data_IF_751268034091
#
_entry.id   IF_751268034091
#
_cell.length_a   1.000
_cell.length_b   1.000
_cell.length_c   1.000
_cell.angle_alpha   90.00
_cell.angle_beta   90.00
_cell.angle_gamma   90.00
#
_symmetry.space_group_name_H-M   'P 1'
#
loop_
_entity.id
_entity.type
_entity.pdbx_description
1 polymer ?
#
# COMPACT_ATOMS: atom_id res chain seq x y z
N UNK A 1 13.48 58.42 18.87
CA UNK A 1 14.95 57.90 19.02
C UNK A 1 14.82 56.63 18.85
N UNK A 2 15.77 56.55 17.64
CA UNK A 2 16.13 55.27 17.04
C UNK A 2 16.99 54.43 17.87
N UNK A 3 17.27 54.45 19.04
CA UNK A 3 18.50 53.84 19.72
C UNK A 3 17.52 52.80 21.08
N UNK A 4 16.10 53.29 20.68
CA UNK A 4 15.48 52.22 21.94
C UNK A 4 14.74 51.12 21.03
N UNK A 5 14.94 50.87 19.79
CA UNK A 5 14.41 49.77 19.13
C UNK A 5 15.30 48.62 18.89
N UNK A 6 16.50 48.58 18.97
CA UNK A 6 17.60 47.87 18.72
C UNK A 6 17.45 47.05 20.11
N UNK A 7 17.26 47.16 21.19
CA UNK A 7 17.46 46.46 22.47
C UNK A 7 16.51 45.32 22.69
N UNK A 8 15.33 45.22 21.86
CA UNK A 8 14.16 44.38 21.83
C UNK A 8 14.47 43.65 21.45
N UNK A 9 15.23 43.12 20.31
CA UNK A 9 15.04 42.19 19.32
C UNK A 9 16.26 40.98 19.91
N UNK A 10 17.15 40.93 21.10
CA UNK A 10 18.19 40.17 21.57
C UNK A 10 17.59 38.76 22.60
N UNK A 11 15.93 38.62 22.78
CA UNK A 11 16.04 37.63 23.24
C UNK A 11 14.95 36.56 23.15
N UNK A 12 14.88 36.64 21.17
CA UNK A 12 14.11 35.23 21.00
C UNK A 12 14.92 34.70 20.99
N UNK A 13 15.03 33.77 21.49
CA UNK A 13 15.89 32.60 21.28
C UNK A 13 14.93 31.46 20.40
N UNK A 14 14.98 31.44 19.67
CA UNK A 14 14.53 30.64 18.08
C UNK A 14 15.22 29.17 18.91
N UNK A 15 14.55 28.07 19.49
CA UNK A 15 14.85 26.91 19.84
C UNK A 15 14.54 26.27 18.52
N UNK A 16 15.44 26.34 17.49
CA UNK A 16 15.44 25.55 16.52
C UNK A 16 15.20 24.14 17.12
N UNK A 17 13.79 23.71 17.28
CA UNK A 17 13.81 22.20 17.25
C UNK A 17 13.82 21.56 16.18
N UNK A 18 15.40 20.98 16.37
CA UNK A 18 15.86 19.64 15.40
C UNK A 18 14.47 19.17 14.49
N UNK A 19 14.58 19.11 12.81
CA UNK A 19 13.17 18.31 12.68
C UNK A 19 13.50 17.08 13.50
N UNK A 20 12.40 16.38 13.74
CA UNK A 20 12.47 14.50 14.49
C UNK A 20 12.77 14.02 13.09
N UNK A 21 13.88 13.35 12.94
CA UNK A 21 13.54 12.16 11.52
C UNK A 21 11.99 11.31 11.47
N UNK A 22 12.05 11.47 10.19
CA UNK A 22 10.96 10.50 9.67
C UNK A 22 10.64 8.60 10.54
N UNK A 23 10.29 8.56 11.25
CA UNK A 23 9.91 7.29 11.74
C UNK A 23 8.80 6.49 11.03
N UNK A 24 9.33 5.42 10.02
CA UNK A 24 8.59 3.94 9.78
C UNK A 24 7.96 2.91 10.92
N UNK A 25 6.85 3.05 11.31
CA UNK A 25 6.11 1.86 11.95
C UNK A 25 5.80 0.72 11.31
N UNK A 26 6.32 -0.38 12.20
CA UNK A 26 5.32 -1.42 11.47
C UNK A 26 4.42 -2.72 12.18
N UNK A 27 3.26 -2.55 11.63
CA UNK A 27 2.52 -2.96 12.16
C UNK A 27 1.62 -4.61 11.75
N UNK A 28 1.95 -5.55 12.81
CA UNK A 28 1.77 -7.25 12.45
C UNK A 28 0.29 -7.69 12.53
N UNK A 29 -0.52 -7.77 12.53
CA UNK A 29 -2.10 -8.47 12.51
C UNK A 29 -1.73 -10.05 12.38
N UNK A 30 -1.73 -10.66 12.76
CA UNK A 30 -1.68 -12.64 12.91
C UNK A 30 -3.43 -12.77 13.41
N UNK A 31 -4.64 -12.70 12.68
CA UNK A 31 -5.78 -13.08 13.65
C UNK A 31 -6.58 -13.48 12.50
N UNK A 32 -7.96 -14.11 13.01
CA UNK A 32 -8.30 -14.54 12.12
C UNK A 32 -9.85 -13.74 11.97
N UNK A 33 -10.28 -13.71 10.94
CA UNK A 33 -11.20 -12.34 10.73
C UNK A 33 -12.75 -12.33 11.53
N UNK A 34 -12.72 -11.07 11.76
CA UNK A 34 -13.96 -11.00 13.04
C UNK A 34 -15.52 -11.55 12.33
N UNK A 35 -15.71 -11.96 10.78
CA UNK A 35 -16.74 -12.28 10.09
C UNK A 35 -17.55 -13.70 10.83
N UNK A 36 -17.53 -13.70 11.76
CA UNK A 36 -17.40 -15.55 12.53
C UNK A 36 -18.76 -15.18 13.80
N UNK A 37 -19.04 -13.74 13.63
CA UNK A 37 -20.24 -13.76 14.87
C UNK A 37 -21.41 -13.39 14.26
N UNK A 38 -21.58 -13.55 13.37
CA UNK A 38 -23.27 -13.26 12.88
C UNK A 38 -23.94 -14.20 12.05
N UNK A 39 -24.08 -15.72 12.68
CA UNK A 39 -24.71 -16.57 11.95
C UNK A 39 -25.95 -17.12 13.44
N UNK A 40 -26.18 -16.54 13.89
CA UNK A 40 -27.28 -17.37 15.14
C UNK A 40 -28.82 -16.35 14.37
N UNK A 41 -29.61 -16.42 13.80
CA UNK A 41 -31.16 -16.34 13.96
C UNK A 41 -31.78 -16.78 12.54
N UNK A 42 -32.09 -18.16 12.69
CA UNK A 42 -33.68 -18.18 12.01
C UNK A 42 -33.33 -20.08 12.15
N UNK A 43 -34.06 -20.96 12.80
CA UNK A 43 -34.56 -22.22 12.58
C UNK A 43 -35.43 -22.59 13.98
N UNK A 44 -36.75 -22.25 13.94
CA UNK A 44 -37.97 -22.31 14.92
C UNK A 44 -38.87 -23.61 14.19
N UNK A 45 -39.17 -24.66 14.94
CA UNK A 45 -39.86 -25.34 14.52
C UNK A 45 -40.17 -27.01 14.99
N UNK A 46 -40.06 -27.64 15.62
CA UNK A 46 -40.99 -28.53 16.24
C UNK A 46 -39.93 -30.26 15.51
N UNK A 47 -40.72 -31.08 16.15
CA UNK A 47 -40.98 -31.20 17.35
C UNK A 47 -39.77 -32.87 18.01
N UNK A 48 -39.99 -33.00 19.35
CA UNK A 48 -39.42 -34.52 20.37
C UNK A 48 -39.66 -35.68 19.83
N UNK A 49 -38.79 -36.07 20.15
CA UNK A 49 -39.03 -37.75 20.58
C UNK A 49 -37.79 -38.53 20.54
N UNK A 50 -37.73 -39.30 21.86
CA UNK A 50 -36.53 -39.72 22.26
C UNK A 50 -35.73 -40.68 21.82
N UNK A 51 -34.17 -40.60 22.39
CA UNK A 51 -33.88 -42.31 23.00
C UNK A 51 -32.97 -41.69 24.16
N UNK A 52 -32.61 -41.92 25.17
CA UNK A 52 -31.31 -41.98 25.97
C UNK A 52 -31.37 -43.72 25.75
N UNK A 53 -29.66 -43.74 25.41
CA UNK A 53 -28.78 -44.79 26.19
C UNK A 53 -27.32 -44.52 25.90
N UNK A 54 -26.75 -44.65 26.86
CA UNK A 54 -24.97 -45.22 26.91
C UNK A 54 -24.21 -43.93 27.12
N UNK A 55 -23.50 -43.84 28.03
CA UNK A 55 -22.19 -43.19 28.39
C UNK A 55 -21.21 -44.07 27.94
N UNK A 56 -20.34 -43.26 27.13
CA UNK A 56 -18.56 -43.66 27.05
C UNK A 56 -18.23 -42.17 26.71
N UNK A 57 -17.67 -41.88 27.78
CA UNK A 57 -16.13 -41.61 27.31
C UNK A 57 -15.76 -40.76 25.91
N UNK A 58 -16.32 -39.28 26.10
CA UNK A 58 -16.02 -38.54 25.52
C UNK A 58 -15.18 -37.38 25.68
N UNK A 59 -14.59 -37.72 26.75
CA UNK A 59 -13.49 -36.89 27.58
C UNK A 59 -11.97 -36.63 27.28
N UNK A 60 -12.03 -36.91 25.97
CA UNK A 60 -10.97 -36.77 25.32
C UNK A 60 -10.93 -35.97 24.08
N UNK A 61 -11.96 -35.12 23.46
CA UNK A 61 -11.51 -34.27 22.24
C UNK A 61 -12.13 -32.68 22.35
N UNK A 62 -12.08 -32.35 23.74
CA UNK A 62 -12.03 -30.55 24.14
C UNK A 62 -10.77 -30.45 24.32
N UNK A 63 -9.45 -30.29 23.49
CA UNK A 63 -8.29 -30.17 23.64
C UNK A 63 -8.92 -28.20 22.78
N UNK A 64 -9.13 -27.45 24.22
CA UNK A 64 -9.46 -26.08 23.45
C UNK A 64 -7.52 -25.56 22.96
N UNK A 65 -7.70 -25.65 21.66
CA UNK A 65 -7.05 -24.92 21.01
C UNK A 65 -6.97 -23.33 21.90
N UNK A 66 -6.27 -22.89 22.87
CA UNK A 66 -6.22 -21.22 22.99
C UNK A 66 -6.18 -20.60 22.22
N UNK A 67 -6.61 -20.13 21.65
CA UNK A 67 -6.79 -18.82 20.52
C UNK A 67 -5.99 -17.95 21.26
N UNK A 68 -5.01 -17.91 20.86
CA UNK A 68 -3.77 -16.76 20.87
C UNK A 68 -4.26 -15.61 20.13
N UNK A 69 -4.89 -14.84 20.89
CA UNK A 69 -5.36 -13.52 20.52
C UNK A 69 -3.90 -13.12 19.36
N UNK A 70 -3.80 -12.69 18.35
CA UNK A 70 -2.80 -11.82 17.60
C UNK A 70 -2.68 -10.59 18.13
N UNK A 71 -1.00 -11.42 18.27
CA UNK A 71 -0.11 -10.27 19.25
C UNK A 71 0.27 -9.05 18.67
N UNK A 72 -0.68 -8.20 18.68
CA UNK A 72 -0.37 -7.02 17.70
C UNK A 72 1.52 -6.26 18.28
N UNK A 73 2.43 -7.28 17.27
CA UNK A 73 3.64 -6.57 17.60
C UNK A 73 3.65 -4.23 16.71
N UNK A 74 4.37 -3.76 17.88
CA UNK A 74 4.59 -2.31 17.18
C UNK A 74 6.60 -2.09 17.09
N UNK A 75 6.51 -2.22 16.09
CA UNK A 75 8.48 -1.85 15.86
C UNK A 75 8.27 -0.56 15.03
N UNK A 76 9.41 0.37 15.39
CA UNK A 76 10.28 1.29 14.23
C UNK A 76 10.86 1.10 13.51
N UNK A 77 10.88 1.57 12.64
CA UNK A 77 11.85 1.36 11.55
C UNK A 77 12.75 3.02 11.35
N UNK A 78 13.52 2.82 11.61
CA UNK A 78 14.83 3.43 11.40
C UNK A 78 15.63 3.85 9.99
N UNK A 79 15.87 4.50 9.48
CA UNK A 79 16.59 4.78 8.05
C UNK A 79 17.87 4.38 8.84
N UNK A 80 18.95 3.87 7.74
CA UNK A 80 20.41 3.23 7.82
C UNK A 80 21.25 4.54 8.42
N UNK A 81 22.35 4.26 9.19
CA UNK A 81 22.95 5.20 9.87
C UNK A 81 23.79 6.28 8.43
N UNK A 82 23.30 6.97 9.18
CA UNK A 82 24.07 8.57 7.99
C UNK A 82 23.39 8.54 6.58
N UNK A 83 22.35 8.32 6.51
CA UNK A 83 21.01 8.27 5.58
C UNK A 83 19.54 8.62 6.32
N UNK A 84 18.58 9.33 5.35
CA UNK A 84 17.06 9.93 5.95
C UNK A 84 16.22 9.22 4.68
N UNK A 85 15.40 8.86 5.54
CA UNK A 85 14.27 8.41 4.57
C UNK A 85 13.93 9.51 3.32
N UNK A 86 13.90 8.77 2.42
CA UNK A 86 13.08 9.83 0.95
C UNK A 86 11.32 8.66 0.36
N UNK A 87 10.56 10.07 1.23
CA UNK A 87 9.27 9.63 0.96
C UNK A 87 8.35 10.39 0.08
N UNK A 88 9.02 11.25 -0.35
CA UNK A 88 9.00 11.62 -1.62
C UNK A 88 8.79 11.13 -2.96
N UNK A 89 9.61 9.94 -3.17
CA UNK A 89 10.18 9.48 -4.14
C UNK A 89 9.12 8.25 -3.91
N UNK A 90 8.56 8.09 -3.20
CA UNK A 90 7.16 7.26 -2.92
C UNK A 90 7.31 6.70 -2.05
N UNK A 91 5.82 5.81 -1.64
CA UNK A 91 6.18 5.36 0.04
C UNK A 91 6.52 3.98 0.03
N UNK A 92 6.88 3.14 2.12
CA UNK A 92 7.43 2.12 1.36
C UNK A 92 6.65 0.91 0.88
N UNK A 93 7.00 -0.22 0.73
CA UNK A 93 6.48 -1.64 0.09
C UNK A 93 6.35 -2.69 1.23
N UNK A 94 5.95 -3.77 1.61
CA UNK A 94 5.92 -4.44 1.88
C UNK A 94 5.79 -6.02 1.26
N UNK A 95 6.67 -6.95 1.16
CA UNK A 95 6.94 -7.99 0.80
C UNK A 95 5.29 -8.80 0.74
N UNK A 96 4.56 -9.73 0.20
CA UNK A 96 3.14 -10.28 0.68
C UNK A 96 3.37 -11.05 1.42
N UNK A 97 4.22 -11.58 2.07
CA UNK A 97 4.89 -12.88 2.79
C UNK A 97 4.89 -12.14 4.49
N UNK A 98 4.90 -10.52 3.88
CA UNK A 98 4.99 -9.57 5.31
C UNK A 98 6.60 -9.84 5.80
N UNK A 99 7.67 -10.20 4.92
CA UNK A 99 8.99 -10.39 5.82
C UNK A 99 9.80 -9.60 5.37
N UNK A 100 9.56 -8.28 4.05
CA UNK A 100 10.28 -7.50 3.75
C UNK A 100 10.00 -6.60 3.80
N UNK A 101 10.32 -5.22 4.04
CA UNK A 101 10.07 -3.85 3.61
C UNK A 101 11.33 -3.42 3.04
N UNK A 102 11.24 -2.81 1.37
CA UNK A 102 11.71 -2.19 0.82
C UNK A 102 11.27 -0.39 0.83
N UNK A 103 12.16 0.76 0.97
CA UNK A 103 12.19 1.79 1.17
C UNK A 103 12.81 2.72 0.52
N UNK A 104 12.56 3.86 0.06
CA UNK A 104 14.06 4.72 -0.32
C UNK A 104 14.56 5.52 0.63
N UNK A 105 16.20 5.63 0.90
CA UNK A 105 16.37 6.69 1.65
C UNK A 105 17.28 6.86 0.89
N UNK A 106 18.35 8.58 1.30
CA UNK A 106 18.83 9.45 0.24
C UNK A 106 20.31 9.09 1.42
N UNK A 107 21.62 9.05 0.78
CA UNK A 107 22.93 9.52 1.16
C UNK A 107 23.03 10.67 1.35
N UNK A 108 24.05 11.17 2.49
CA UNK A 108 24.01 12.61 2.96
C UNK A 108 24.21 13.60 1.41
N UNK A 109 25.02 12.98 0.21
CA UNK A 109 25.04 13.50 -1.18
C UNK A 109 23.70 13.75 -2.02
N UNK A 110 22.38 13.42 -1.02
CA UNK A 110 21.75 13.50 -1.75
C UNK A 110 21.05 12.59 -3.09
N UNK A 111 21.86 11.24 -3.38
CA UNK A 111 21.54 10.30 -3.96
C UNK A 111 20.59 9.64 -3.06
N UNK A 112 19.24 8.50 -4.10
CA UNK A 112 18.95 8.14 -3.69
C UNK A 112 18.36 6.28 -4.04
N UNK A 113 18.77 5.26 -3.06
CA UNK A 113 18.45 4.28 -3.52
C UNK A 113 17.27 2.88 -2.86
N UNK A 114 16.95 2.07 -3.06
CA UNK A 114 15.96 1.01 -2.39
C UNK A 114 17.28 0.65 -1.48
N UNK A 115 16.29 0.37 -0.14
CA UNK A 115 16.92 -0.32 0.80
C UNK A 115 15.78 -1.35 1.29
N UNK A 116 16.42 -2.28 1.40
CA UNK A 116 15.65 -3.88 1.83
C UNK A 116 15.89 -4.17 2.86
N UNK A 117 14.80 -4.08 4.23
CA UNK A 117 15.16 -4.82 5.70
C UNK A 117 14.14 -6.12 6.02
N UNK A 118 14.90 -7.06 6.19
CA UNK A 118 13.87 -7.68 6.98
C UNK A 118 13.46 -7.38 8.38
N UNK A 119 12.26 -7.61 8.62
CA UNK A 119 11.54 -7.80 9.70
C UNK A 119 11.81 -8.23 10.96
N UNK A 120 12.66 -9.47 10.68
CA UNK A 120 13.29 -10.08 11.72
C UNK A 120 15.12 -9.77 12.09
N UNK A 121 15.58 -8.88 11.50
CA UNK A 121 16.88 -8.07 11.04
C UNK A 121 16.97 -6.58 11.41
N UNK A 122 17.33 -5.90 12.20
CA UNK A 122 17.64 -4.39 12.06
C UNK A 122 18.35 -3.87 11.11
N UNK A 123 18.61 -4.19 10.34
CA UNK A 123 19.95 -4.47 9.48
C UNK A 123 19.12 -4.15 8.38
N UNK A 124 19.57 -2.86 7.43
CA UNK A 124 18.62 -2.40 5.98
C UNK A 124 19.98 -2.67 4.82
N UNK A 125 20.04 -3.59 3.70
CA UNK A 125 20.75 -3.52 2.42
C UNK A 125 20.31 -2.77 1.67
N UNK A 126 21.52 -1.76 1.34
CA UNK A 126 21.13 -0.84 -0.20
C UNK A 126 21.79 -1.72 -1.51
N UNK A 127 20.34 -2.02 -2.41
CA UNK A 127 20.47 -2.18 -3.93
C UNK A 127 21.09 -1.12 -4.58
N UNK A 128 22.50 -1.52 -4.68
CA UNK A 128 23.55 -0.35 -5.58
C UNK A 128 22.46 -0.11 -6.33
N UNK A 129 22.36 -0.70 -7.97
CA UNK A 129 21.99 -0.47 -8.98
C UNK A 129 20.34 0.21 -9.02
N UNK A 130 20.00 0.53 -8.04
CA UNK A 130 19.01 0.84 -8.13
C UNK A 130 18.86 2.80 -7.50
N UNK A 131 19.76 3.30 -7.97
CA UNK A 131 20.16 4.78 -8.12
C UNK A 131 19.00 5.92 -8.89
N UNK A 132 18.30 6.83 -8.17
CA UNK A 132 17.34 7.36 -8.51
C UNK A 132 15.87 6.80 -8.32
N UNK A 133 15.77 5.86 -7.96
CA UNK A 133 14.66 4.93 -7.75
C UNK A 133 13.84 5.59 -7.40
N UNK A 134 12.54 4.82 -7.79
CA UNK A 134 10.97 5.88 -7.34
C UNK A 134 10.06 4.48 -7.24
N UNK A 135 9.12 4.80 -6.54
CA UNK A 135 7.61 3.85 -6.17
C UNK A 135 8.29 2.68 -6.56
N UNK A 136 9.15 2.00 -5.32
CA UNK A 136 9.26 0.54 -5.58
C UNK A 136 8.02 -0.53 -5.48
N UNK A 137 7.93 -1.60 -5.85
CA UNK A 137 6.52 -2.58 -5.31
C UNK A 137 7.50 -3.90 -5.73
N UNK A 138 6.51 -5.12 -4.86
CA UNK A 138 7.38 -6.09 -4.65
C UNK A 138 6.81 -6.70 -5.86
N UNK A 139 7.73 -8.18 -6.59
CA UNK A 139 7.24 -9.45 -6.86
C UNK A 139 6.45 -10.77 -6.24
N UNK A 140 5.57 -11.02 -6.65
CA UNK A 140 4.53 -11.86 -5.65
C UNK A 140 5.40 -12.97 -5.17
N UNK A 141 6.55 -13.38 -5.24
CA UNK A 141 7.17 -14.20 -4.51
C UNK A 141 8.38 -13.52 -3.69
N UNK A 142 8.08 -12.50 -3.53
CA UNK A 142 9.14 -11.53 -2.86
C UNK A 142 10.16 -11.70 -3.09
N UNK A 143 11.12 -12.02 -4.19
CA UNK A 143 12.45 -12.70 -4.93
C UNK A 143 13.10 -11.33 -5.57
N UNK A 144 11.94 -9.98 -6.18
CA UNK A 144 12.21 -9.28 -6.94
C UNK A 144 11.75 -7.94 -6.49
N UNK A 145 12.37 -6.74 -6.68
CA UNK A 145 11.30 -5.62 -6.89
C UNK A 145 10.78 -4.99 -8.39
N UNK A 146 10.12 -4.04 -8.46
CA UNK A 146 9.73 -3.50 -9.64
C UNK A 146 10.18 -1.40 -9.15
N UNK A 147 10.70 -0.74 -9.77
CA UNK A 147 10.48 0.38 -9.48
C UNK A 147 11.31 1.47 -10.85
N UNK A 148 10.82 2.99 -10.52
CA UNK A 148 10.91 3.60 -11.76
C UNK A 148 12.23 3.96 -11.53
N UNK A 149 13.05 4.81 -12.41
CA UNK A 149 14.53 5.23 -12.54
C UNK A 149 14.70 5.39 -14.19
N UNK A 150 15.05 6.38 -14.21
CA UNK A 150 15.82 7.19 -15.78
C UNK A 150 15.00 7.11 -16.10
N UNK A 151 13.88 8.05 -16.25
CA UNK A 151 12.33 7.48 -17.36
C UNK A 151 11.81 6.18 -17.52
N UNK A 152 12.10 5.34 -16.99
CA UNK A 152 12.10 3.96 -17.31
C UNK A 152 11.27 3.12 -16.24
N UNK A 153 10.35 2.03 -16.35
CA UNK A 153 10.35 0.56 -15.24
C UNK A 153 11.63 -0.31 -15.26
N UNK A 154 11.73 -0.30 -14.22
CA UNK A 154 13.01 -1.27 -13.64
C UNK A 154 12.49 -2.30 -12.82
N UNK A 155 13.26 -3.55 -13.09
CA UNK A 155 13.34 -4.99 -12.36
C UNK A 155 14.66 -5.35 -11.99
N UNK A 156 14.57 -5.53 -10.44
CA UNK A 156 15.93 -5.90 -9.87
C UNK A 156 15.62 -7.14 -8.83
N UNK A 157 16.50 -8.02 -9.08
CA UNK A 157 16.16 -9.56 -7.91
C UNK A 157 17.23 -9.19 -7.01
N UNK A 158 16.59 -9.41 -5.88
CA UNK A 158 17.51 -9.44 -4.51
C UNK A 158 18.64 -9.97 -4.46
N UNK A 159 18.48 -11.35 -4.97
CA UNK A 159 20.15 -12.11 -4.87
C UNK A 159 21.15 -11.71 -6.08
N UNK A 160 20.81 -11.43 -7.33
CA UNK A 160 21.74 -10.72 -8.07
C UNK A 160 22.06 -8.98 -7.89
N UNK A 161 21.18 -8.72 -7.32
CA UNK A 161 21.46 -7.01 -7.76
C UNK A 161 21.59 -6.01 -8.56
N UNK A 162 21.30 -6.24 -9.93
CA UNK A 162 21.21 -5.96 -11.42
C UNK A 162 20.15 -5.83 -11.57
N UNK A 163 19.55 -4.42 -11.89
CA UNK A 163 18.60 -3.69 -12.51
C UNK A 163 18.21 -4.06 -14.45
N UNK A 164 17.21 -4.74 -14.36
CA UNK A 164 16.46 -4.60 -16.10
C UNK A 164 15.61 -3.60 -16.64
N UNK A 165 16.15 -3.64 -17.68
CA UNK A 165 15.02 -1.94 -18.10
C UNK A 165 13.74 -3.08 -18.66
N UNK A 166 12.50 -2.98 -18.34
CA UNK A 166 11.12 -3.48 -18.88
C UNK A 166 10.91 -2.69 -19.77
N UNK A 167 10.43 -1.33 -19.34
CA UNK A 167 9.49 -0.17 -20.60
C UNK A 167 10.18 0.88 -20.25
N UNK A 168 10.24 2.07 -21.49
CA UNK A 168 9.81 3.92 -21.20
C UNK A 168 8.58 3.60 -20.30
N UNK A 169 9.03 4.70 -19.04
CA UNK A 169 8.19 5.43 -18.22
C UNK A 169 8.53 6.67 -17.93
N UNK A 170 8.11 7.90 -19.10
CA UNK A 170 9.20 9.28 -18.47
C UNK A 170 8.48 10.00 -17.34
N UNK A 171 6.93 9.55 -17.10
CA UNK A 171 6.13 10.58 -16.13
C UNK A 171 5.82 9.40 -15.18
N UNK A 172 6.04 8.50 -14.54
CA UNK A 172 5.32 7.28 -13.81
C UNK A 172 4.47 7.75 -12.52
N UNK A 173 3.72 6.93 -12.69
CA UNK A 173 2.22 6.93 -11.33
C UNK A 173 2.01 6.27 -10.92
N UNK A 174 2.85 5.23 -10.57
CA UNK A 174 2.91 3.90 -9.85
C UNK A 174 2.64 2.74 -10.53
N UNK A 175 2.67 1.94 -10.14
CA UNK A 175 2.43 0.05 -10.61
C UNK A 175 2.24 -0.71 -9.28
N UNK A 176 1.96 -2.30 -10.11
CA UNK A 176 1.72 -3.06 -9.31
C UNK A 176 1.58 -4.84 -10.23
N UNK A 177 2.77 -5.54 -9.22
CA UNK A 177 2.96 -6.51 -9.88
C UNK A 177 1.93 -7.69 -9.02
N UNK A 178 1.45 -8.52 -10.13
CA UNK A 178 0.36 -9.57 -10.23
C UNK A 178 0.50 -10.90 -9.88
N UNK A 179 -0.37 -11.75 -9.18
CA UNK A 179 0.51 -13.22 -9.05
C UNK A 179 0.80 -14.08 -10.41
N UNK A 180 0.35 -13.50 -11.74
CA UNK A 180 0.34 -14.20 -13.04
C UNK A 180 1.62 -13.92 -13.69
N UNK A 181 2.87 -12.90 -12.99
CA UNK A 181 4.38 -12.21 -13.41
C UNK A 181 3.95 -11.06 -14.54
N UNK A 182 2.48 -10.87 -14.70
CA UNK A 182 1.91 -9.63 -14.79
C UNK A 182 2.42 -8.11 -14.25
N UNK A 183 3.16 -7.20 -14.82
CA UNK A 183 2.55 -5.88 -14.12
C UNK A 183 1.60 -5.07 -14.49
N UNK A 184 1.31 -4.30 -14.62
CA UNK A 184 0.21 -3.19 -14.47
C UNK A 184 1.22 -1.91 -13.75
N UNK A 185 1.28 -0.88 -14.39
CA UNK A 185 1.74 0.47 -14.62
C UNK A 185 1.21 1.59 -15.54
N UNK A 186 1.40 2.95 -14.91
CA UNK A 186 0.93 4.08 -15.72
C UNK A 186 2.34 5.30 -15.85
N UNK A 187 2.91 5.03 -17.02
CA UNK A 187 4.50 5.68 -17.61
C UNK A 187 4.27 6.75 -17.61
N UNK A 188 2.77 7.19 -18.28
CA UNK A 188 3.07 8.79 -18.45
C UNK A 188 1.25 9.12 -17.95
N UNK A 189 2.08 10.26 -17.80
CA UNK A 189 0.24 11.31 -17.45
C UNK A 189 -0.55 11.19 -18.26
N UNK A 190 -0.52 11.04 -19.28
CA UNK A 190 -1.45 11.02 -20.55
C UNK A 190 -1.88 9.87 -21.07
N UNK A 191 -1.22 8.81 -20.53
CA UNK A 191 -1.67 7.44 -20.88
C UNK A 191 -2.02 6.32 -19.66
N UNK A 192 -3.33 5.86 -20.51
CA UNK A 192 -4.07 4.65 -19.74
C UNK A 192 -2.84 3.66 -18.88
N UNK A 193 -3.43 3.04 -18.17
CA UNK A 193 -2.20 1.74 -17.39
C UNK A 193 -2.03 1.31 -19.06
N UNK A 194 -0.71 0.17 -18.72
CA UNK A 194 -0.68 -0.32 -19.40
C UNK A 194 -0.17 -1.89 -18.22
N UNK A 195 0.04 -2.79 -19.52
CA UNK A 195 0.39 -4.13 -19.11
C UNK A 195 1.90 -4.74 -19.51
N UNK A 196 2.64 -5.33 -18.38
CA UNK A 196 3.98 -5.76 -19.26
C UNK A 196 4.48 -7.68 -18.28
N UNK A 197 4.93 -8.20 -19.07
CA UNK A 197 4.99 -9.57 -18.40
C UNK A 197 6.28 -9.10 -17.45
N UNK A 198 6.61 -9.78 -16.52
CA UNK A 198 7.86 -9.44 -16.15
C UNK A 198 9.06 -10.01 -16.10
N UNK A 199 8.98 -10.67 -17.40
CA UNK A 199 10.44 -10.78 -18.46
C UNK A 199 10.65 -9.83 -19.48
N UNK A 200 9.64 -8.76 -19.44
CA UNK A 200 9.91 -7.80 -20.61
C UNK A 200 9.05 -8.12 -21.65
N UNK A 201 9.09 -7.38 -22.24
CA UNK A 201 8.52 -7.83 -24.13
C UNK A 201 7.97 -6.47 -24.36
N UNK A 202 6.79 -6.46 -25.05
CA UNK A 202 5.80 -5.58 -25.48
C UNK A 202 4.68 -4.73 -24.22
N UNK A 203 4.55 -3.80 -24.18
CA UNK A 203 3.51 -3.36 -23.57
C UNK A 203 2.02 -2.72 -24.52
N UNK A 204 1.03 -3.99 -23.46
CA UNK A 204 -0.28 -3.93 -23.80
C UNK A 204 -0.95 -2.66 -23.02
N UNK A 205 -0.97 -1.70 -23.69
CA UNK A 205 -1.94 -0.82 -23.24
C UNK A 205 -3.58 -1.27 -22.93
N UNK A 206 -4.07 -0.75 -21.84
CA UNK A 206 -5.62 -1.29 -21.46
C UNK A 206 -6.66 0.10 -22.47
N UNK A 207 -7.69 -0.41 -22.36
CA UNK A 207 -8.34 0.51 -22.86
C UNK A 207 -8.45 1.64 -22.08
N UNK A 208 -9.09 2.48 -22.79
CA UNK A 208 -9.12 4.01 -21.60
C UNK A 208 -10.45 4.26 -20.73
N UNK A 209 -10.52 4.18 -19.73
CA UNK A 209 -11.63 4.03 -18.94
C UNK A 209 -12.61 4.88 -18.95
N UNK A 210 -11.99 6.09 -19.03
CA UNK A 210 -12.66 7.64 -19.66
C UNK A 210 -12.16 8.50 -21.03
N UNK A 211 -12.78 8.20 -22.24
CA UNK A 211 -12.43 8.48 -23.28
C UNK A 211 -13.19 9.79 -23.50
N UNK A 212 -12.43 10.67 -23.72
CA UNK A 212 -12.54 11.62 -24.08
C UNK A 212 -12.54 13.11 -23.16
N UNK A 213 -12.04 12.78 -22.17
CA UNK A 213 -11.71 13.26 -20.67
C UNK A 213 -10.63 14.37 -21.50
N UNK A 214 -10.74 15.63 -20.99
CA UNK A 214 -9.09 16.04 -21.06
C UNK A 214 -8.78 16.43 -20.23
N UNK A 215 -7.46 15.96 -19.31
CA UNK A 215 -6.73 16.59 -18.42
C UNK A 215 -7.38 15.56 -17.78
N UNK A 216 -6.56 14.30 -17.51
CA UNK A 216 -7.34 12.91 -16.64
C UNK A 216 -6.06 13.06 -16.58
N UNK A 217 -5.47 11.65 -15.49
CA UNK A 217 -4.61 11.37 -14.53
C UNK A 217 -5.13 9.84 -14.14
N UNK A 218 -4.16 8.97 -14.84
CA UNK A 218 -4.59 7.58 -13.66
C UNK A 218 -3.23 7.40 -12.85
N UNK A 219 -3.52 6.76 -12.01
CA UNK A 219 -2.24 6.87 -10.64
C UNK A 219 -2.57 5.33 -9.70
N UNK A 220 -1.70 4.74 -9.82
CA UNK A 220 -1.76 3.54 -8.25
C UNK A 220 -2.38 2.20 -9.17
N UNK A 221 -2.16 2.15 -10.36
CA UNK A 221 -3.02 0.57 -10.94
C UNK A 221 -2.64 -0.48 -10.09
N UNK A 222 -3.74 -1.02 -9.71
CA UNK A 222 -3.29 -2.39 -8.95
C UNK A 222 -4.36 -3.17 -9.39
N UNK A 223 -4.00 -4.86 -9.89
CA UNK A 223 -4.67 -6.03 -10.24
C UNK A 223 -5.27 -6.41 -8.94
N UNK A 224 -6.46 -6.75 -9.09
CA UNK A 224 -7.54 -7.22 -7.83
C UNK A 224 -7.05 -8.51 -7.64
N UNK A 225 -7.54 -9.71 -6.65
CA UNK A 225 -7.48 -10.85 -6.77
C UNK A 225 -8.55 -11.44 -7.92
N UNK A 226 -7.87 -12.45 -8.34
CA UNK A 226 -9.27 -13.09 -9.23
C UNK A 226 -8.75 -12.48 -11.00
N UNK A 227 -7.83 -11.47 -10.89
CA UNK A 227 -6.97 -11.19 -12.29
C UNK A 227 -7.94 -10.35 -13.19
N UNK A 228 -9.36 -10.06 -13.01
CA UNK A 228 -10.53 -9.68 -14.16
C UNK A 228 -10.51 -8.01 -13.93
N UNK A 229 -10.55 -7.35 -12.95
CA UNK A 229 -10.27 -6.07 -12.92
C UNK A 229 -9.05 -5.49 -12.30
N UNK A 230 -8.83 -4.11 -12.05
CA UNK A 230 -8.03 -3.76 -11.40
C UNK A 230 -8.70 -2.53 -10.86
N UNK A 231 -7.79 -1.66 -9.78
CA UNK A 231 -7.96 -0.64 -8.79
C UNK A 231 -7.14 0.84 -9.87
N UNK A 232 -7.73 1.85 -9.86
CA UNK A 232 -6.83 2.83 -9.98
C UNK A 232 -7.23 4.02 -9.65
N UNK A 233 -6.29 5.31 -9.03
CA UNK A 233 -6.87 6.76 -8.77
C UNK A 233 -7.27 7.54 -9.88
N UNK A 234 -7.87 7.82 -10.24
CA UNK A 234 -8.28 9.14 -11.16
C UNK A 234 -8.26 10.17 -10.74
N UNK A 235 -7.64 11.43 -11.25
CA UNK A 235 -7.48 12.61 -11.19
C UNK A 235 -8.10 13.13 -12.58
N UNK A 236 -9.23 13.94 -12.02
CA UNK A 236 -10.25 14.77 -13.19
C UNK A 236 -10.19 16.34 -12.96
N UNK A 237 -8.87 17.07 -13.59
CA UNK A 237 -8.33 18.69 -13.61
C UNK A 237 -9.65 19.33 -13.54
N UNK A 238 -10.30 18.76 -14.48
CA UNK A 238 -11.70 19.77 -15.09
C UNK A 238 -12.79 19.44 -14.43
N UNK A 239 -13.18 18.01 -14.03
CA UNK A 239 -14.35 17.85 -13.65
C UNK A 239 -14.46 16.98 -12.44
N UNK A 240 -15.62 16.69 -12.03
CA UNK A 240 -16.09 16.15 -10.84
C UNK A 240 -16.31 14.31 -10.60
N UNK A 241 -15.37 14.10 -11.34
CA UNK A 241 -14.67 12.60 -11.89
C UNK A 241 -14.09 11.98 -10.68
N UNK A 242 -13.11 12.96 -10.44
CA UNK A 242 -11.66 12.86 -9.68
C UNK A 242 -12.40 11.75 -8.23
N UNK A 243 -11.42 10.46 -8.41
CA UNK A 243 -11.89 9.31 -7.19
C UNK A 243 -11.19 8.26 -7.74
N UNK A 244 -11.32 6.93 -6.79
CA UNK A 244 -10.74 5.60 -6.94
C UNK A 244 -11.79 4.87 -7.68
N UNK A 245 -11.39 4.22 -8.89
CA UNK A 245 -12.67 3.63 -9.09
C UNK A 245 -11.91 1.71 -9.62
N UNK A 246 -12.49 0.84 -9.75
CA UNK A 246 -12.34 -0.81 -10.05
C UNK A 246 -12.97 -0.34 -12.06
N UNK A 247 -12.15 -1.05 -12.88
CA UNK A 247 -12.29 -1.31 -14.26
C UNK A 247 -11.82 -2.53 -14.69
N UNK A 248 -12.20 -3.30 -15.52
CA UNK A 248 -11.73 -4.20 -16.27
C UNK A 248 -10.72 -4.22 -17.26
N UNK A 249 -9.87 -5.44 -16.85
CA UNK A 249 -8.86 -5.57 -17.71
C UNK A 249 -8.65 -6.01 -19.01
N UNK A 250 -10.31 -6.48 -19.42
CA UNK A 250 -10.41 -6.91 -20.60
C UNK A 250 -11.35 -6.30 -21.41
N UNK A 251 -12.21 -6.23 -22.27
CA UNK A 251 -13.30 -5.85 -23.06
C UNK A 251 -13.33 -4.23 -22.78
N UNK A 252 -14.79 -3.96 -22.56
CA UNK A 252 -15.17 -2.49 -22.49
C UNK A 252 -14.71 -2.36 -20.61
N UNK A 253 -13.75 -1.61 -20.20
CA UNK A 253 -13.38 -0.96 -19.06
C UNK A 253 -14.16 -1.02 -17.96
N UNK A 254 -15.83 -0.26 -18.48
CA UNK A 254 -16.62 -0.47 -17.57
C UNK A 254 -16.58 0.23 -16.01
N UNK A 255 -16.33 1.39 -16.00
CA UNK A 255 -15.41 1.90 -14.57
C UNK A 255 -16.54 2.00 -13.70
N UNK A 256 -16.14 1.54 -12.75
CA UNK A 256 -16.89 1.56 -11.27
C UNK A 256 -15.98 2.56 -10.22
N UNK A 257 -17.23 3.12 -9.76
CA UNK A 257 -16.35 4.61 -9.15
C UNK A 257 -16.56 3.84 -7.60
N UNK A 258 -15.58 3.50 -6.76
CA UNK A 258 -15.58 3.17 -5.36
C UNK A 258 -15.61 3.92 -4.40
N UNK A 259 -14.80 5.09 -4.22
CA UNK A 259 -14.80 6.35 -3.23
C UNK A 259 -14.61 8.09 -4.15
N UNK A 260 -15.06 8.89 -3.46
CA UNK A 260 -14.14 10.07 -3.80
C UNK A 260 -12.89 10.22 -3.63
N UNK A 261 -12.26 9.79 -2.88
CA UNK A 261 -11.34 9.90 -2.06
C UNK A 261 -10.14 9.47 -3.56
N UNK A 262 -9.17 10.68 -3.18
CA UNK A 262 -8.18 10.30 -4.06
C UNK A 262 -6.69 9.87 -3.68
N UNK A 263 -6.73 8.50 -3.17
CA UNK A 263 -5.57 7.85 -2.45
C UNK A 263 -5.38 6.03 -3.20
N UNK A 264 -3.78 6.25 -3.18
CA UNK A 264 -3.25 5.02 -3.51
C UNK A 264 -4.21 3.89 -2.40
N UNK A 265 -4.62 2.54 -2.99
CA UNK A 265 -5.42 1.34 -2.16
C UNK A 265 -4.68 0.46 -2.42
N UNK A 266 -4.44 -0.25 -0.93
CA UNK A 266 -3.53 -1.89 -0.33
C UNK A 266 -4.78 -2.63 -0.49
N UNK A 267 -4.74 -3.67 -0.80
CA UNK A 267 -5.66 -4.47 -0.69
C UNK A 267 -4.94 -5.08 0.24
N UNK A 268 -5.84 -6.03 1.43
CA UNK A 268 -5.54 -7.28 2.25
C UNK A 268 -6.55 -8.43 2.21
N UNK A 269 -5.96 -9.41 2.67
CA UNK A 269 -7.25 -10.78 2.68
C UNK A 269 -7.88 -10.23 4.42
N UNK A 270 -9.26 -11.29 3.98
CA UNK A 270 -9.80 -11.34 2.88
C UNK A 270 -11.09 -10.67 2.25
N UNK A 271 -10.49 -9.43 2.07
CA UNK A 271 -11.05 -8.63 1.34
C UNK A 271 -11.61 -7.54 2.00
N UNK A 272 -10.16 -6.52 2.31
CA UNK A 272 -10.34 -5.01 2.69
C UNK A 272 -9.57 -4.31 2.04
N UNK A 273 -9.99 -3.08 1.68
CA UNK A 273 -9.45 -1.85 1.10
C UNK A 273 -8.83 -1.12 2.36
N UNK A 274 -7.37 -0.52 2.29
CA UNK A 274 -6.44 -0.16 2.98
C UNK A 274 -6.80 1.61 1.67
N UNK A 275 -6.67 2.59 2.07
CA UNK A 275 -6.53 4.07 2.00
C UNK A 275 -6.91 5.13 2.63
N UNK A 276 -6.06 6.37 2.88
CA UNK A 276 -5.93 7.39 2.76
C UNK A 276 -6.81 8.16 2.83
N UNK A 277 -7.69 8.38 4.06
CA UNK A 277 -8.57 9.34 3.97
C UNK A 277 -8.62 10.45 5.66
N UNK A 278 -8.88 11.75 5.18
CA UNK A 278 -8.90 12.93 6.37
C UNK A 278 -8.22 12.48 7.60
N UNK A 279 -6.33 12.57 6.80
CA UNK A 279 -5.80 11.97 7.91
C UNK A 279 -5.51 10.57 8.32
N UNK A 280 -6.38 10.19 8.10
CA UNK A 280 -6.25 9.02 8.58
C UNK A 280 -5.97 7.70 7.99
N UNK A 281 -5.55 6.46 8.07
CA UNK A 281 -5.40 5.16 7.11
C UNK A 281 -6.86 4.29 7.43
N UNK A 282 -7.48 4.19 6.57
CA UNK A 282 -8.78 3.38 7.03
C UNK A 282 -8.89 2.14 6.22
N UNK A 283 -9.92 1.33 6.92
CA UNK A 283 -9.68 -0.31 6.08
C UNK A 283 -11.38 -0.19 6.12
N UNK A 284 -11.72 -0.78 4.66
CA UNK A 284 -13.41 -1.03 4.53
C UNK A 284 -13.50 -2.27 4.19
N UNK A 285 -14.48 -2.99 4.46
CA UNK A 285 -14.65 -4.19 3.62
C UNK A 285 -15.03 -3.84 2.06
N UNK A 286 -14.53 -4.90 1.11
CA UNK A 286 -14.73 -4.94 -0.08
C UNK A 286 -15.07 -6.36 -0.54
N UNK A 287 -16.11 -6.16 -1.31
CA UNK A 287 -16.64 -7.32 -2.41
C UNK A 287 -15.97 -6.98 -3.87
N UNK A 288 -14.71 -7.72 -3.92
CA UNK A 288 -14.07 -8.13 -4.96
C UNK A 288 -15.21 -8.70 -6.77
N UNK A 289 -15.99 -9.42 -6.30
CA UNK A 289 -16.82 -10.08 -7.11
C UNK A 289 -18.08 -9.22 -7.64
N UNK A 290 -18.30 -8.24 -6.83
CA UNK A 290 -19.61 -7.24 -6.80
C UNK A 290 -18.45 -5.56 -7.03
N UNK A 291 -17.68 -5.60 -6.58
CA UNK A 291 -16.76 -4.43 -7.22
C UNK A 291 -17.81 -3.03 -6.15
N UNK A 292 -17.83 -3.59 -4.90
CA UNK A 292 -18.14 -2.42 -4.15
C UNK A 292 -17.79 -2.39 -2.27
N UNK A 293 -17.41 -1.27 -2.08
CA UNK A 293 -17.14 -0.95 -1.01
C UNK A 293 -18.16 -0.61 0.47
N UNK A 294 -17.98 -1.07 1.72
CA UNK A 294 -18.74 -1.50 2.58
C UNK A 294 -19.28 -0.19 3.16
N UNK A 295 -20.20 0.35 3.69
CA UNK A 295 -20.07 1.90 4.15
C UNK A 295 -19.74 1.77 5.71
N UNK A 296 -19.15 1.09 6.20
CA UNK A 296 -18.32 0.96 7.63
C UNK A 296 -16.93 1.01 7.52
N UNK A 297 -16.54 1.94 7.98
CA UNK A 297 -14.71 1.80 7.68
C UNK A 297 -14.25 1.98 9.23
N UNK A 298 -12.97 0.82 9.44
CA UNK A 298 -12.17 0.91 10.64
C UNK A 298 -11.38 1.81 10.25
N UNK A 299 -11.01 2.77 11.63
CA UNK A 299 -9.67 3.91 11.49
C UNK A 299 -8.68 2.94 12.19
N UNK A 300 -7.45 2.77 11.23
CA UNK A 300 -6.06 2.13 11.72
C UNK A 300 -4.96 2.97 12.40
N UNK A 301 -4.66 4.09 11.41
CA UNK A 301 -3.54 5.20 12.17
C UNK A 301 -3.91 6.69 11.88
N UNK A 302 -3.45 7.31 12.39
CA UNK A 302 -2.51 8.79 11.83
C UNK A 302 -1.83 8.30 10.90
N UNK A 303 -2.42 8.75 9.59
CA UNK A 303 -0.94 8.80 8.39
C UNK A 303 -0.48 9.80 7.81
N UNK A 304 0.87 9.89 7.92
CA UNK A 304 1.53 11.15 6.72
C UNK A 304 0.93 11.10 5.28
N UNK A 305 0.29 12.07 5.00
CA UNK A 305 0.05 12.38 3.56
C UNK A 305 1.12 13.01 2.34
N UNK A 306 0.98 12.72 1.14
CA UNK A 306 2.07 13.47 -0.11
C UNK A 306 1.25 13.34 -1.05
N UNK A 307 0.83 14.57 -1.12
CA UNK A 307 0.40 15.66 -2.11
C UNK A 307 0.74 15.32 -3.91
N UNK A 308 2.10 15.30 -3.54
CA UNK A 308 2.87 14.50 -5.13
C UNK A 308 2.85 13.06 -5.24
N UNK A 309 2.07 12.42 -4.83
CA UNK A 309 2.08 11.25 -5.07
C UNK A 309 0.47 10.67 -4.94
N UNK A 310 -0.48 11.49 -4.30
CA UNK A 310 -1.43 11.05 -4.17
C UNK A 310 -1.79 10.04 -2.82
N UNK A 311 -0.72 9.67 -2.41
CA UNK A 311 -0.75 8.36 -1.29
C UNK A 311 -0.81 8.57 0.10
N UNK A 312 -1.16 8.17 1.06
CA UNK A 312 -0.89 8.04 2.41
C UNK A 312 0.17 7.45 2.49
N UNK A 313 1.59 7.45 3.27
CA UNK A 313 2.47 6.92 3.66
C UNK A 313 2.27 6.03 4.16
N UNK A 314 2.05 4.36 3.88
CA UNK A 314 1.96 3.36 4.33
C UNK A 314 2.28 2.03 3.40
N UNK A 315 2.16 1.34 3.55
CA UNK A 315 2.10 -0.40 2.97
C UNK A 315 1.40 -0.79 3.84
N UNK A 316 0.88 -1.66 3.06
CA UNK A 316 0.52 -3.39 3.54
C UNK A 316 0.51 -4.46 2.98
N UNK A 317 0.77 -5.21 3.45
CA UNK A 317 0.66 -7.01 2.75
C UNK A 317 -0.53 -7.49 3.24
N UNK A 318 -0.68 -8.43 2.42
CA UNK A 318 -1.86 -9.56 2.38
C UNK A 318 -1.94 -10.24 3.60
N UNK A 319 -0.57 -10.62 4.24
CA UNK A 319 -0.90 -11.42 5.54
C UNK A 319 -1.01 -10.59 6.49
N UNK A 320 -1.46 -9.00 6.68
CA UNK A 320 -1.79 -8.22 7.42
C UNK A 320 -0.64 -7.38 8.19
N UNK A 321 0.76 -7.18 8.07
CA UNK A 321 2.30 -6.03 8.06
C UNK A 321 1.26 -5.09 7.34
N UNK A 322 1.13 -4.13 8.31
CA UNK A 322 1.25 -2.74 7.90
C UNK A 322 1.96 -1.77 8.59
N UNK A 323 3.24 -1.57 7.77
CA UNK A 323 3.84 0.01 7.64
C UNK A 323 3.83 1.51 7.19
N UNK A 324 3.79 2.16 8.28
CA UNK A 324 2.83 3.87 8.32
C UNK A 324 3.75 4.79 8.40
N UNK A 325 4.28 5.88 7.87
CA UNK A 325 4.68 7.14 8.63
C UNK A 325 3.68 7.58 9.31
N UNK A 326 3.48 8.10 10.91
CA UNK A 326 2.90 9.01 11.36
C UNK A 326 2.84 10.40 10.75
N UNK A 327 0.82 10.75 10.88
CA UNK A 327 1.20 11.93 10.44
C UNK A 327 2.16 13.14 12.00
N UNK A 328 2.30 13.86 11.18
CA UNK A 328 2.41 15.26 12.13
C UNK A 328 1.63 16.04 12.71
N UNK A 329 0.56 16.17 12.47
CA UNK A 329 -0.96 16.29 12.95
C UNK A 329 -0.68 18.21 12.68
N UNK A 330 -0.06 18.75 11.62
CA UNK A 330 -0.31 19.78 10.91
C UNK A 330 -0.66 19.63 9.66
N UNK A 331 -2.42 19.92 9.74
CA UNK A 331 -3.54 20.02 8.25
C UNK A 331 -3.18 21.57 8.23
#
# INVERSE_FOLDING_TARGET
DPERRLRDMGDAGLELKEPSEPQLQVRGNTGTPVWRTLLWIAAIGGPVTGLMLAGANFSGWLGGSKSTSPQRVVSNLSAPEGHSFDLNGGPPTVSRDGRNVAFLAREPNGRRFIFVRSLDNADARRLDDTRGAEMPFWSPDGRSLGFFADGKLKKIGLEDARAEVLAEAPQPLGASWADDDTIIFVGDYNSPPGLIAADGGDVRQLPVPFPGLPSTWYAWPRIIPGGTHYLFVLQDLGGSRSGTYAAALTGDPQPVLLTRTMSRVEFVDPGWLLFWEEGYLKAYPFDAQRLEIGSESVNLADVGWSSFSFSGRFAASPSGILVYQRGTGQF
#
